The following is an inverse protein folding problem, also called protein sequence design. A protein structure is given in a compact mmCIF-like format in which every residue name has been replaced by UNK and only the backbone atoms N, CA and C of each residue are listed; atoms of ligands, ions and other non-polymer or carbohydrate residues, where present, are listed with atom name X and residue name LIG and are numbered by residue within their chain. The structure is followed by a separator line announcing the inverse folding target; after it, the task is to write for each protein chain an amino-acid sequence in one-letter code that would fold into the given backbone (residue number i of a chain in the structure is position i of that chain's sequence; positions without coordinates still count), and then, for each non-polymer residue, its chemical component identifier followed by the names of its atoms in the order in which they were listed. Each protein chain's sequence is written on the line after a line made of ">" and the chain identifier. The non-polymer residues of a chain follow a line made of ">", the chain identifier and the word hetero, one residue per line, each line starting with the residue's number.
data_IF_090109178626
#
_entry.id   IF_090109178626
#
_cell.length_a   1.000
_cell.length_b   1.000
_cell.length_c   1.000
_cell.angle_alpha   90.00
_cell.angle_beta   90.00
_cell.angle_gamma   90.00
#
_symmetry.space_group_name_H-M   'P 1'
#
loop_
_entity.id
_entity.type
_entity.pdbx_description
1 polymer ?
#
# COMPACT_ATOMS: atom_id res chain seq x y z
N UNK A 1 25.40 -40.37 -7.78
CA UNK A 1 24.32 -39.63 -7.44
C UNK A 1 24.46 -39.99 -5.31
N UNK A 2 24.60 -38.67 -4.62
CA UNK A 2 24.88 -38.36 -3.71
C UNK A 2 23.21 -37.34 -3.59
N UNK A 3 22.13 -38.08 -3.18
CA UNK A 3 20.83 -37.07 -2.66
C UNK A 3 21.20 -36.11 -1.48
N UNK A 4 22.20 -36.22 -0.55
CA UNK A 4 22.69 -34.91 0.39
C UNK A 4 22.99 -33.82 -0.29
N UNK A 5 23.54 -33.90 -1.97
CA UNK A 5 23.59 -32.16 -2.41
C UNK A 5 22.20 -31.82 -2.77
N UNK A 6 21.14 -32.55 -3.30
CA UNK A 6 20.01 -32.06 -3.32
C UNK A 6 19.66 -31.21 -2.37
N UNK A 7 19.35 -32.35 -1.43
CA UNK A 7 18.89 -31.30 0.08
C UNK A 7 19.46 -30.44 0.31
N UNK A 8 21.10 -30.22 0.11
CA UNK A 8 21.60 -29.29 0.86
C UNK A 8 21.48 -27.92 -0.35
N UNK A 9 21.27 -27.86 -1.36
CA UNK A 9 20.93 -26.91 -2.10
C UNK A 9 19.44 -26.50 -2.09
N UNK A 10 19.04 -27.62 -1.72
CA UNK A 10 17.22 -27.17 -1.70
C UNK A 10 17.48 -26.53 -0.34
N UNK A 11 17.42 -27.00 0.87
CA UNK A 11 17.75 -25.65 1.85
C UNK A 11 18.02 -24.72 1.84
N UNK A 12 19.61 -24.14 1.11
CA UNK A 12 20.21 -23.10 1.00
C UNK A 12 19.52 -22.33 0.02
N UNK A 13 18.82 -22.75 -0.82
CA UNK A 13 17.90 -22.09 -2.11
C UNK A 13 16.63 -21.96 -1.10
N UNK A 14 16.15 -22.29 -0.37
CA UNK A 14 14.89 -21.83 0.40
C UNK A 14 15.45 -21.22 0.99
N UNK A 15 15.82 -20.91 1.99
CA UNK A 15 16.49 -20.40 2.88
C UNK A 15 17.32 -19.11 2.19
N UNK A 16 17.43 -19.06 1.26
CA UNK A 16 17.73 -17.39 0.54
C UNK A 16 16.98 -17.11 -0.27
N UNK A 17 15.60 -17.37 -0.64
CA UNK A 17 14.31 -17.18 -0.88
C UNK A 17 13.19 -16.54 0.18
N UNK A 18 13.50 -17.29 0.86
CA UNK A 18 12.96 -16.80 2.21
C UNK A 18 13.81 -15.29 2.83
N UNK A 19 14.91 -14.98 2.73
CA UNK A 19 15.40 -14.04 3.18
C UNK A 19 15.67 -12.81 1.91
N UNK A 20 15.24 -12.82 0.78
CA UNK A 20 14.23 -12.36 -0.28
C UNK A 20 12.96 -11.94 0.25
N UNK A 21 12.68 -10.39 0.87
CA UNK A 21 11.77 -9.80 0.65
C UNK A 21 10.36 -10.06 0.22
N UNK A 22 9.22 -10.35 0.80
CA UNK A 22 7.80 -11.28 -0.03
C UNK A 22 7.90 -10.07 -0.97
N UNK A 23 6.83 -10.04 -1.71
CA UNK A 23 6.23 -9.56 -2.24
C UNK A 23 5.91 -8.08 -2.09
N UNK A 24 6.57 -7.17 -2.88
CA UNK A 24 5.88 -5.81 -1.89
C UNK A 24 4.50 -5.39 -2.07
N UNK A 25 3.68 -4.72 -1.15
CA UNK A 25 2.78 -4.16 -1.39
C UNK A 25 2.68 -3.07 -1.13
N UNK A 26 1.99 -1.96 -2.69
CA UNK A 26 1.73 -0.52 -2.90
C UNK A 26 0.40 -0.59 -2.68
N UNK A 27 0.19 0.37 -2.37
CA UNK A 27 -1.27 1.55 -2.02
C UNK A 27 -0.73 2.98 -3.10
N UNK A 28 -2.20 2.24 -3.74
CA UNK A 28 -2.47 3.11 -4.91
C UNK A 28 -3.79 3.49 -4.94
N UNK A 29 -3.64 5.68 -4.43
CA UNK A 29 -5.00 6.40 -3.98
C UNK A 29 -4.99 7.61 -5.57
N UNK A 30 -5.97 7.26 -5.90
CA UNK A 30 -6.18 8.07 -7.81
C UNK A 30 -7.50 8.97 -7.17
N UNK A 31 -7.24 9.89 -7.98
CA UNK A 31 -8.11 10.78 -8.30
C UNK A 31 -8.94 10.75 -9.42
N UNK A 32 -9.87 10.38 -9.65
CA UNK A 32 -10.46 10.14 -10.91
C UNK A 32 -11.09 11.47 -11.75
N UNK A 33 -10.99 12.28 -11.35
CA UNK A 33 -11.45 13.81 -11.85
C UNK A 33 -9.94 14.73 -12.20
N UNK A 34 -8.94 13.96 -11.87
CA UNK A 34 -7.26 14.89 -11.83
C UNK A 34 -7.53 15.03 -13.64
N UNK A 35 -6.33 15.99 -13.44
CA UNK A 35 -6.17 16.35 -15.18
C UNK A 35 -7.21 16.36 -15.85
N UNK A 36 -7.39 16.01 -17.19
CA UNK A 36 -8.19 16.01 -18.33
C UNK A 36 -9.62 14.97 -18.15
N UNK A 37 -9.75 14.54 -16.48
CA UNK A 37 -10.63 13.10 -16.22
C UNK A 37 -9.73 11.89 -16.84
N UNK A 38 -8.75 12.42 -16.97
CA UNK A 38 -7.91 11.09 -17.46
C UNK A 38 -7.55 9.71 -16.50
N UNK A 39 -7.41 10.47 -15.22
CA UNK A 39 -6.72 9.62 -14.25
C UNK A 39 -6.56 8.37 -14.39
N UNK A 40 -7.99 7.12 -13.94
CA UNK A 40 -8.19 6.13 -14.39
C UNK A 40 -7.54 5.04 -15.62
N UNK A 41 -7.68 6.15 -16.81
CA UNK A 41 -7.00 5.82 -17.86
C UNK A 41 -5.68 5.78 -17.89
N UNK A 42 -4.54 6.94 -17.73
CA UNK A 42 -3.22 7.04 -17.12
C UNK A 42 -2.46 5.95 -16.02
N UNK A 43 -4.01 5.76 -15.13
CA UNK A 43 -3.79 4.38 -13.84
C UNK A 43 -3.59 2.78 -14.76
N UNK A 44 -4.43 2.73 -15.76
CA UNK A 44 -4.18 1.28 -16.32
C UNK A 44 -3.66 1.27 -17.37
N UNK A 45 -3.43 2.32 -18.28
CA UNK A 45 -2.37 2.37 -19.30
C UNK A 45 -0.85 2.18 -19.19
N UNK A 46 -0.76 2.91 -17.95
CA UNK A 46 0.85 3.44 -17.85
C UNK A 46 1.25 2.60 -16.15
N UNK A 47 0.59 3.41 -15.08
CA UNK A 47 0.87 3.14 -14.24
C UNK A 47 0.97 1.74 -13.62
N UNK A 48 -0.40 1.12 -14.08
CA UNK A 48 -0.74 -0.57 -13.66
C UNK A 48 0.29 -1.26 -13.97
N UNK A 49 0.16 -1.28 -15.65
CA UNK A 49 1.48 -2.64 -16.61
C UNK A 49 3.03 -1.91 -15.63
N UNK A 50 3.21 -1.23 -14.94
CA UNK A 50 4.50 -1.11 -14.52
C UNK A 50 4.48 -1.60 -13.54
N UNK A 51 3.44 -1.80 -12.36
CA UNK A 51 3.25 -2.55 -10.42
C UNK A 51 3.54 -3.49 -10.79
N UNK A 52 2.45 -4.33 -12.20
CA UNK A 52 2.34 -5.72 -12.18
C UNK A 52 3.65 -6.34 -12.34
N UNK A 53 4.40 -5.68 -13.58
CA UNK A 53 5.42 -6.26 -13.58
C UNK A 53 6.55 -6.63 -12.92
N UNK A 54 6.15 -5.43 -11.69
CA UNK A 54 7.35 -5.70 -10.35
C UNK A 54 6.98 -6.90 -9.55
N UNK A 55 5.25 -7.61 -9.72
CA UNK A 55 5.28 -8.49 -9.06
C UNK A 55 4.84 -7.90 -7.24
N UNK A 56 4.25 -6.92 -6.91
CA UNK A 56 3.89 -6.09 -6.53
C UNK A 56 1.80 -6.36 -5.91
N UNK A 57 2.21 -6.63 -4.34
CA UNK A 57 0.10 -6.71 -4.38
C UNK A 57 0.21 -5.07 -4.22
N UNK A 58 -0.56 -4.55 -4.93
CA UNK A 58 -1.83 -3.22 -5.41
C UNK A 58 -2.95 -3.53 -4.65
N UNK A 59 -2.85 -2.61 -3.68
CA UNK A 59 -4.69 -1.71 -3.35
C UNK A 59 -4.84 -0.84 -4.24
N UNK A 60 -5.95 -0.62 -4.46
CA UNK A 60 -6.56 0.69 -5.49
C UNK A 60 -7.49 1.01 -4.99
N UNK A 61 -7.32 2.43 -4.11
CA UNK A 61 -8.47 3.07 -3.99
C UNK A 61 -8.63 4.59 -4.41
N UNK A 62 -9.85 4.66 -4.98
CA UNK A 62 -10.00 6.02 -5.32
C UNK A 62 -10.76 7.03 -4.38
N UNK A 63 -10.03 8.32 -4.49
CA UNK A 63 -10.42 9.50 -3.71
C UNK A 63 -11.05 10.74 -4.59
N UNK A 64 -11.50 11.55 -3.66
CA UNK A 64 -11.68 13.08 -4.48
C UNK A 64 -11.95 14.08 -3.65
N UNK A 65 -12.00 14.96 -3.91
CA UNK A 65 -12.38 16.39 -2.74
C UNK A 65 -14.11 16.21 -1.90
N UNK A 66 -14.76 15.59 -2.04
CA UNK A 66 -16.06 14.98 -1.33
C UNK A 66 -15.03 13.84 -0.25
N UNK A 67 -14.28 12.88 -0.66
CA UNK A 67 -13.95 11.94 -0.27
C UNK A 67 -12.91 11.74 -0.21
N UNK A 68 -12.00 12.03 0.68
CA UNK A 68 -11.26 12.59 1.74
C UNK A 68 -10.05 10.78 1.88
N UNK A 69 -8.94 11.29 2.43
CA UNK A 69 -8.11 10.35 2.20
C UNK A 69 -8.10 9.47 3.14
N UNK A 70 -8.56 9.91 4.59
CA UNK A 70 -8.48 9.38 5.95
C UNK A 70 -10.13 8.94 5.52
N UNK A 71 -10.93 9.11 4.92
CA UNK A 71 -12.38 8.00 5.02
C UNK A 71 -11.77 6.78 4.13
N UNK A 72 -11.00 6.99 2.77
CA UNK A 72 -10.26 5.97 2.74
C UNK A 72 -10.18 5.10 3.31
N UNK A 73 -9.21 5.64 3.81
CA UNK A 73 -8.12 4.71 5.12
C UNK A 73 -8.70 4.40 6.03
N UNK A 74 -9.91 4.50 6.49
CA UNK A 74 -10.93 3.84 7.74
C UNK A 74 -11.48 3.05 7.44
N UNK A 75 -11.60 3.03 6.14
CA UNK A 75 -12.48 1.88 5.39
C UNK A 75 -11.02 0.70 4.64
N UNK A 76 -10.46 0.97 4.49
CA UNK A 76 -8.56 0.04 4.39
C UNK A 76 -9.09 -1.32 5.22
N UNK A 77 -9.30 -2.62 4.61
CA UNK A 77 -9.51 -3.63 5.15
C UNK A 77 -8.20 -4.16 5.43
N UNK A 78 -7.20 -3.69 5.16
CA UNK A 78 -5.91 -4.36 4.81
C UNK A 78 -4.31 -3.92 6.00
N UNK A 79 -3.54 -4.71 6.07
CA UNK A 79 -2.36 -4.50 7.14
C UNK A 79 -1.67 -3.45 6.52
N UNK A 80 -1.64 -2.17 7.19
CA UNK A 80 -1.14 -0.80 7.13
C UNK A 80 0.51 -1.34 7.15
N UNK A 81 0.82 -2.09 8.27
CA UNK A 81 2.34 -2.30 8.89
C UNK A 81 2.57 -2.96 7.32
N UNK A 82 1.90 -3.85 6.19
CA UNK A 82 2.07 -4.34 5.36
C UNK A 82 2.78 -3.42 3.96
N UNK A 83 2.29 -2.22 4.17
CA UNK A 83 2.41 -1.38 2.90
C UNK A 83 3.75 -1.01 2.85
N UNK A 84 4.51 -0.56 1.65
CA UNK A 84 5.80 -0.75 1.37
C UNK A 84 5.86 0.28 0.84
N UNK A 85 4.87 1.03 0.45
CA UNK A 85 4.71 1.98 -0.62
C UNK A 85 3.36 2.67 -1.07
N UNK A 86 3.53 4.07 -0.92
CA UNK A 86 2.04 4.98 -1.48
C UNK A 86 2.47 5.52 -3.26
N UNK A 87 1.40 5.07 -4.16
CA UNK A 87 1.27 6.10 -5.39
C UNK A 87 -0.07 6.83 -5.08
N UNK A 88 0.22 8.45 -5.45
CA UNK A 88 -0.84 9.46 -5.96
C UNK A 88 -0.89 9.55 -7.45
N UNK A 89 -2.40 8.96 -7.61
CA UNK A 89 -2.37 9.57 -8.99
C UNK A 89 -3.21 11.12 -8.84
N UNK A 90 -2.74 12.09 -9.22
CA UNK A 90 -3.71 13.29 -9.01
C UNK A 90 -2.54 14.74 -9.39
N UNK A 91 -3.81 15.59 -9.15
CA UNK A 91 -2.75 16.72 -9.03
C UNK A 91 -1.90 17.39 -7.57
N UNK A 92 -1.60 18.17 -7.29
CA UNK A 92 -0.96 18.94 -6.09
C UNK A 92 -2.56 19.14 -4.97
N UNK A 93 -3.64 19.01 -5.53
CA UNK A 93 -4.86 18.87 -4.30
C UNK A 93 -5.05 17.62 -4.06
N UNK A 94 -4.58 16.59 -4.92
CA UNK A 94 -4.47 14.96 -4.64
C UNK A 94 -3.59 14.90 -3.36
N UNK A 95 -2.49 15.19 -3.79
CA UNK A 95 -1.61 15.15 -2.88
C UNK A 95 -1.70 15.66 -1.65
N UNK A 96 -1.92 16.42 -1.34
CA UNK A 96 -2.62 17.87 -0.15
C UNK A 96 -3.82 16.58 0.46
N UNK A 97 -4.52 16.51 -0.15
CA UNK A 97 -5.84 15.72 0.14
C UNK A 97 -5.36 14.49 1.18
N UNK A 98 -4.28 13.24 0.19
CA UNK A 98 -3.77 12.34 1.02
C UNK A 98 -2.63 12.50 1.84
N UNK A 99 -1.48 13.34 1.74
CA UNK A 99 -1.03 13.71 2.93
C UNK A 99 -1.92 14.36 4.27
N UNK A 100 -2.90 14.85 4.12
CA UNK A 100 -3.59 15.58 5.04
C UNK A 100 -4.77 14.55 5.68
N UNK A 101 -5.60 13.77 5.17
CA UNK A 101 -5.72 11.91 5.45
C UNK A 101 -4.86 11.23 6.08
N UNK A 102 -3.89 11.10 5.61
CA UNK A 102 -2.41 10.24 6.40
C UNK A 102 -2.12 11.32 7.78
N UNK A 103 -2.26 12.39 7.61
CA UNK A 103 -2.19 12.58 9.64
C UNK A 103 -3.26 13.02 10.36
N UNK A 104 -4.78 12.70 9.39
CA UNK A 104 -5.57 12.76 10.33
C UNK A 104 -5.62 11.10 11.00
N UNK A 105 -5.63 9.99 9.78
CA UNK A 105 -5.66 9.00 10.44
C UNK A 105 -4.95 8.53 11.56
N UNK A 106 -3.63 8.57 10.88
CA UNK A 106 -2.44 8.48 12.32
C UNK A 106 -2.83 8.93 13.70
N UNK A 107 -3.49 10.22 13.76
CA UNK A 107 -3.90 11.08 14.94
C UNK A 107 -4.95 10.42 15.41
N UNK A 108 -5.78 9.97 14.83
CA UNK A 108 -6.94 8.89 15.45
C UNK A 108 -6.72 7.66 16.29
N UNK A 109 -5.64 7.20 14.71
CA UNK A 109 -5.17 5.30 15.64
C UNK A 109 -4.53 5.68 17.01
N UNK A 110 -3.58 6.75 16.59
CA UNK A 110 -2.69 7.00 18.11
C UNK A 110 -3.53 7.46 19.73
N UNK A 111 -4.58 8.35 18.83
CA UNK A 111 -5.58 8.28 20.37
C UNK A 111 -6.16 7.22 20.68
N UNK A 112 -6.34 6.70 19.95
CA UNK A 112 -7.59 5.57 20.11
C UNK A 112 -6.32 3.76 21.10
N UNK A 113 -4.89 3.74 20.72
CA UNK A 113 -3.78 3.28 21.23
C UNK A 113 -3.53 4.06 22.46
N UNK A 114 -3.97 5.21 22.71
CA UNK A 114 -3.25 5.86 23.86
C UNK A 114 -4.47 5.78 25.15
N UNK A 115 -6.11 5.73 24.79
CA UNK A 115 -6.81 5.11 25.11
C UNK A 115 -7.19 3.57 25.75
N UNK A 116 -6.44 2.74 24.88
CA UNK A 116 -6.04 1.18 25.51
C UNK A 116 -5.60 1.32 26.60
N UNK A 117 -4.20 2.26 26.79
CA UNK A 117 -3.55 1.73 27.87
C UNK A 117 -3.32 2.47 29.11
N UNK A 118 -4.85 3.76 28.68
CA UNK A 118 -4.84 4.20 29.73
C UNK A 118 -6.22 3.37 31.05
N UNK A 119 -7.04 2.50 30.33
CA UNK A 119 -7.74 1.37 30.87
C UNK A 119 -7.41 0.06 31.01
N UNK A 120 -6.37 -0.22 31.39
CA UNK A 120 -5.54 -1.21 32.15
C UNK A 120 -5.80 -1.29 33.73
N UNK A 121 -6.26 -1.94 34.39
CA UNK A 121 -6.54 -1.79 35.80
C UNK A 121 -5.24 -2.25 36.91
#
# INVERSE_FOLDING_TARGET
>A
NQPNQIEHWYHLLSKIISDCKSVRHILVMLNPYAGPRRARHTYSTKVKAMLERAQHKITYIEIDDQFNADEALDNFEGDFDSIEGLVIIGGDGSVINVINGLIRYLTKENRTRLDIEHDLP
#
